data_IF_502619630046
#
_entry.id   IF_502619630046
#
_cell.length_a   1.000
_cell.length_b   1.000
_cell.length_c   1.000
_cell.angle_alpha   90.00
_cell.angle_beta   90.00
_cell.angle_gamma   90.00
#
_symmetry.space_group_name_H-M   'P 1'
#
loop_
_entity.id
_entity.type
_entity.pdbx_description
1 polymer ?
#
# COMPACT_ATOMS: atom_id res chain seq x y z
N UNK A 1 -4.56 -92.24 12.48
CA UNK A 1 -4.65 -91.37 11.12
C UNK A 1 -5.25 -89.88 11.83
N UNK A 2 -4.64 -88.90 12.19
CA UNK A 2 -4.87 -87.70 12.80
C UNK A 2 -4.88 -86.42 11.57
N UNK A 3 -5.67 -85.80 11.00
CA UNK A 3 -5.51 -84.68 10.09
C UNK A 3 -5.70 -83.67 10.50
N UNK A 4 -4.58 -82.92 9.99
CA UNK A 4 -4.42 -81.51 10.95
C UNK A 4 -5.17 -80.93 9.67
N UNK A 5 -5.91 -79.76 9.98
CA UNK A 5 -6.79 -78.73 8.85
C UNK A 5 -5.87 -77.65 9.49
N UNK A 6 -5.07 -77.33 8.71
CA UNK A 6 -4.36 -75.36 8.59
C UNK A 6 -5.54 -74.52 7.77
N UNK A 7 -5.99 -73.52 8.55
CA UNK A 7 -6.98 -72.52 8.13
C UNK A 7 -5.77 -71.60 7.24
N UNK A 8 -6.20 -71.14 6.07
CA UNK A 8 -5.30 -69.94 5.44
C UNK A 8 -6.45 -68.52 5.66
N UNK A 9 -5.62 -67.67 6.60
CA UNK A 9 -6.21 -66.31 6.79
C UNK A 9 -5.49 -65.38 6.04
N UNK A 10 -6.50 -64.73 4.90
CA UNK A 10 -6.26 -63.81 3.83
C UNK A 10 -6.35 -62.40 4.96
N UNK A 11 -5.22 -61.90 4.91
CA UNK A 11 -5.31 -60.60 5.16
C UNK A 11 -5.15 -59.53 4.21
N UNK A 12 -6.49 -59.24 3.93
CA UNK A 12 -6.63 -58.22 3.03
C UNK A 12 -5.88 -56.39 3.38
N UNK A 13 -4.94 -55.89 2.96
CA UNK A 13 -3.94 -54.42 3.34
C UNK A 13 -4.99 -53.55 2.42
N UNK A 14 -6.17 -53.12 3.40
CA UNK A 14 -6.32 -51.79 2.49
C UNK A 14 -5.56 -50.06 2.11
N UNK A 15 -5.42 -50.25 1.24
CA UNK A 15 -5.06 -49.01 0.55
C UNK A 15 -5.70 -47.58 0.91
N UNK A 16 -5.46 -47.10 2.14
CA UNK A 16 -6.04 -45.86 2.58
C UNK A 16 -5.21 -44.57 1.94
N UNK A 17 -6.28 -43.96 0.55
CA UNK A 17 -5.55 -43.16 -0.56
C UNK A 17 -5.22 -42.02 0.28
N UNK A 18 -4.08 -41.36 1.01
CA UNK A 18 -4.26 -40.21 0.91
C UNK A 18 -4.32 -38.92 0.47
N UNK A 19 -5.77 -38.41 0.76
CA UNK A 19 -6.20 -37.60 0.04
C UNK A 19 -5.41 -36.14 -0.17
N UNK A 20 -5.51 -35.32 -0.86
CA UNK A 20 -3.84 -34.13 -1.14
C UNK A 20 -4.97 -33.07 -0.30
N UNK A 21 -3.71 -32.72 0.79
CA UNK A 21 -4.04 -31.68 1.63
C UNK A 21 -4.33 -30.71 0.54
N UNK A 22 -5.84 -29.89 0.77
CA UNK A 22 -6.35 -28.61 -0.03
C UNK A 22 -5.61 -27.49 1.26
N UNK A 23 -4.75 -26.93 0.49
CA UNK A 23 -4.18 -25.69 0.79
C UNK A 23 -4.99 -24.46 0.91
N UNK A 24 -5.56 -24.81 1.85
CA UNK A 24 -6.01 -23.31 2.46
C UNK A 24 -5.58 -22.17 2.10
N UNK A 25 -6.46 -21.27 0.91
CA UNK A 25 -6.23 -20.44 0.72
C UNK A 25 -5.73 -19.46 2.16
N UNK A 26 -4.12 -19.52 2.18
CA UNK A 26 -4.01 -18.01 3.20
C UNK A 26 -4.40 -16.89 2.78
N UNK A 27 -5.51 -16.47 4.18
CA UNK A 27 -6.20 -15.41 4.43
C UNK A 27 -4.67 -14.47 3.60
N UNK A 28 -4.15 -13.92 2.96
CA UNK A 28 -2.97 -12.44 3.07
C UNK A 28 -3.72 -11.31 3.41
N UNK A 29 -3.38 -11.40 4.28
CA UNK A 29 -3.65 -9.56 5.41
C UNK A 29 -3.21 -8.59 4.13
N UNK A 30 -3.49 -7.81 3.56
CA UNK A 30 -3.09 -6.73 2.87
C UNK A 30 -2.11 -5.87 3.34
N UNK A 31 -1.38 -6.49 4.47
CA UNK A 31 0.01 -6.22 4.82
C UNK A 31 1.41 -6.35 4.12
N UNK A 32 2.61 -5.38 4.48
CA UNK A 32 3.78 -5.82 3.63
C UNK A 32 5.18 -5.38 5.20
N UNK A 33 5.53 -6.14 5.43
CA UNK A 33 6.76 -5.91 6.26
C UNK A 33 8.43 -5.46 5.48
N UNK A 34 8.60 -3.93 5.56
CA UNK A 34 9.32 -3.61 5.42
C UNK A 34 11.15 -4.09 5.66
N UNK A 35 12.00 -4.80 4.53
CA UNK A 35 13.00 -5.62 5.18
C UNK A 35 13.48 -4.42 5.07
N UNK A 36 14.65 -5.07 6.57
CA UNK A 36 16.13 -4.08 7.22
C UNK A 36 16.51 -3.54 5.93
N UNK A 37 17.61 -2.42 5.67
CA UNK A 37 18.37 -1.65 5.09
C UNK A 37 18.22 -1.25 3.34
N UNK A 38 16.64 -1.56 3.15
CA UNK A 38 16.04 -1.13 1.83
C UNK A 38 17.01 0.27 1.00
N UNK A 39 17.13 0.04 0.29
CA UNK A 39 17.82 1.53 -0.69
C UNK A 39 16.64 2.43 -0.83
N UNK A 40 16.86 3.29 -0.74
CA UNK A 40 16.06 4.28 -1.20
C UNK A 40 15.44 4.40 -2.64
N UNK A 41 14.57 4.59 -2.68
CA UNK A 41 13.67 4.58 -3.95
C UNK A 41 12.31 3.84 -3.82
N UNK A 42 11.81 3.93 -4.93
CA UNK A 42 10.33 3.77 -5.14
C UNK A 42 9.98 2.33 -5.28
N UNK A 43 9.19 1.50 -4.73
CA UNK A 43 9.17 0.10 -4.74
C UNK A 43 7.41 -0.43 -5.04
N UNK A 44 7.48 -1.29 -5.42
CA UNK A 44 6.19 -2.27 -5.38
C UNK A 44 6.34 -3.62 -4.61
N UNK A 45 4.87 -3.51 -3.23
CA UNK A 45 5.06 -4.76 -2.47
C UNK A 45 3.89 -5.18 -2.89
N UNK A 46 3.95 -6.91 -3.45
CA UNK A 46 3.24 -7.60 -3.36
C UNK A 46 3.35 -8.74 -2.73
N UNK A 47 2.62 -9.61 -2.98
CA UNK A 47 2.60 -11.32 -2.97
C UNK A 47 2.69 -12.21 -3.81
N UNK A 48 3.54 -13.12 -4.15
CA UNK A 48 3.94 -13.45 -5.15
C UNK A 48 2.94 -14.74 -5.87
N UNK A 49 3.11 -16.08 -6.15
CA UNK A 49 2.67 -17.18 -6.77
C UNK A 49 2.64 -17.93 -5.73
N UNK A 50 3.88 -18.20 -5.09
CA UNK A 50 3.90 -18.53 -3.99
C UNK A 50 3.64 -18.45 -2.36
N UNK A 51 2.79 -17.26 -2.70
CA UNK A 51 2.40 -16.26 -1.33
C UNK A 51 3.84 -15.95 -0.56
N UNK A 52 4.77 -15.63 -1.05
CA UNK A 52 6.34 -14.82 -0.34
C UNK A 52 5.85 -13.32 -0.78
N UNK A 53 6.05 -12.53 0.10
CA UNK A 53 6.36 -11.06 -0.12
C UNK A 53 7.23 -10.84 -0.77
N UNK A 54 7.22 -10.08 -2.02
CA UNK A 54 8.02 -9.48 -2.74
C UNK A 54 8.17 -7.74 -2.79
N UNK A 55 9.11 -6.90 -2.16
CA UNK A 55 9.15 -5.45 -2.51
C UNK A 55 10.48 -5.38 -3.98
N UNK A 56 9.65 -4.90 -4.70
CA UNK A 56 10.16 -4.64 -6.17
C UNK A 56 10.81 -3.43 -6.42
N UNK A 57 12.17 -3.16 -6.27
CA UNK A 57 12.53 -2.01 -6.65
C UNK A 57 12.34 -1.04 -8.12
N UNK A 58 11.14 -0.61 -8.08
CA UNK A 58 10.74 -0.10 -9.89
C UNK A 58 11.84 1.03 -10.42
N UNK A 59 12.31 2.01 -9.09
CA UNK A 59 12.75 3.40 -9.96
C UNK A 59 13.65 3.91 -8.42
N UNK A 60 15.34 3.86 -8.79
CA UNK A 60 16.44 4.86 -7.85
C UNK A 60 15.71 6.15 -7.49
N UNK A 61 15.45 7.08 -6.43
CA UNK A 61 15.39 7.99 -6.15
C UNK A 61 15.54 9.17 -6.84
N UNK A 62 14.31 10.36 -6.96
CA UNK A 62 14.71 11.05 -8.49
C UNK A 62 15.43 11.93 -7.58
N UNK A 63 16.40 12.34 -8.82
CA UNK A 63 17.25 13.26 -8.84
C UNK A 63 17.10 14.71 -8.55
N UNK A 64 17.46 15.64 -7.73
CA UNK A 64 17.09 16.87 -8.02
C UNK A 64 16.90 17.29 -8.86
N UNK A 65 17.58 17.26 -10.11
CA UNK A 65 17.35 17.44 -11.49
C UNK A 65 16.01 16.98 -11.78
N UNK A 66 15.62 16.03 -11.82
CA UNK A 66 14.01 15.48 -12.24
C UNK A 66 13.12 16.13 -11.41
N UNK A 67 13.16 16.28 -10.06
CA UNK A 67 12.37 16.97 -8.59
C UNK A 67 12.09 18.13 -9.67
N UNK A 68 13.05 18.93 -9.85
CA UNK A 68 13.10 20.54 -10.31
C UNK A 68 12.40 20.30 -11.66
N UNK A 69 12.82 19.81 -12.70
CA UNK A 69 11.83 19.50 -13.90
C UNK A 69 10.62 19.70 -13.64
N UNK A 70 9.70 18.75 -12.87
CA UNK A 70 8.59 18.06 -11.97
C UNK A 70 8.00 19.40 -11.53
N UNK A 71 8.20 20.29 -10.58
CA UNK A 71 7.79 21.44 -9.81
C UNK A 71 7.27 22.23 -10.66
N UNK A 72 7.89 22.44 -12.57
CA UNK A 72 7.38 23.35 -13.02
C UNK A 72 6.52 23.72 -13.49
N UNK A 73 5.37 22.90 -13.28
CA UNK A 73 3.87 22.67 -13.67
C UNK A 73 2.92 23.49 -12.79
N UNK A 74 3.09 24.49 -12.07
CA UNK A 74 2.11 25.33 -11.43
C UNK A 74 1.46 26.03 -12.34
N UNK A 75 0.23 25.19 -12.53
CA UNK A 75 -0.65 26.14 -13.68
C UNK A 75 -1.22 26.76 -12.27
N UNK A 76 -1.37 28.32 -12.69
CA UNK A 76 -2.07 28.81 -11.38
C UNK A 76 -3.63 28.53 -11.39
N UNK A 77 -3.94 27.68 -9.81
CA UNK A 77 -5.49 27.68 -9.26
C UNK A 77 -6.06 28.75 -9.95
N UNK A 78 -6.81 28.89 -10.53
CA UNK A 78 -8.15 29.60 -10.88
C UNK A 78 -9.12 29.78 -9.68
N UNK A 79 -8.66 31.15 -8.52
CA UNK A 79 -10.07 31.06 -8.29
C UNK A 79 -11.70 30.60 -8.34
N UNK A 80 -11.76 29.15 -7.47
CA UNK A 80 -13.41 28.48 -7.72
C UNK A 80 -14.55 29.84 -7.70
N UNK A 81 -15.18 30.55 -8.62
CA UNK A 81 -16.10 30.88 -8.72
C UNK A 81 -17.27 30.37 -7.52
N UNK A 82 -17.95 30.68 -6.95
CA UNK A 82 -19.17 30.26 -5.33
C UNK A 82 -19.98 29.37 -6.73
N UNK A 83 -19.95 28.45 -6.96
CA UNK A 83 -20.47 27.08 -7.39
C UNK A 83 -21.54 26.95 -6.45
N UNK A 84 -22.93 27.10 -6.67
CA UNK A 84 -24.24 26.60 -6.04
C UNK A 84 -24.08 26.02 -5.19
N UNK A 85 -23.94 25.86 -3.94
CA UNK A 85 -24.41 24.32 -2.77
C UNK A 85 -25.42 23.27 -3.32
N UNK A 86 -24.33 22.45 -3.98
CA UNK A 86 -25.12 21.43 -4.26
C UNK A 86 -24.81 20.22 -2.60
N UNK A 87 -26.05 19.45 -2.36
CA UNK A 87 -26.23 18.77 -1.09
C UNK A 87 -24.89 18.19 -0.85
N UNK A 88 -23.96 18.86 0.46
CA UNK A 88 -22.71 18.50 0.88
C UNK A 88 -22.84 17.29 1.44
N UNK A 89 -22.50 16.20 0.59
CA UNK A 89 -22.97 14.51 1.04
C UNK A 89 -21.26 14.67 1.75
N UNK A 90 -21.56 14.37 3.67
CA UNK A 90 -20.53 14.16 4.44
C UNK A 90 -19.31 13.24 3.67
N UNK A 91 -18.15 13.66 3.58
CA UNK A 91 -17.12 13.09 2.93
C UNK A 91 -16.53 12.10 4.27
N UNK A 92 -17.05 10.99 4.24
CA UNK A 92 -16.25 9.84 4.80
C UNK A 92 -14.72 9.63 4.93
N UNK A 93 -14.07 10.88 4.99
CA UNK A 93 -12.59 10.49 5.46
C UNK A 93 -12.18 10.57 6.65
N UNK A 94 -11.41 9.02 6.67
CA UNK A 94 -10.95 8.79 7.94
C UNK A 94 -9.21 9.39 7.85
N UNK A 95 -8.61 9.25 9.51
CA UNK A 95 -6.90 9.82 9.64
C UNK A 95 -7.25 9.03 10.67
N UNK A 96 -5.87 8.92 10.62
CA UNK A 96 -4.83 8.38 11.75
C UNK A 96 -3.72 8.95 11.62
N UNK A 97 -3.86 9.54 12.99
CA UNK A 97 -2.43 10.61 13.04
C UNK A 97 -1.94 10.06 14.39
N UNK A 98 -0.36 9.79 14.53
CA UNK A 98 0.67 9.28 14.75
C UNK A 98 1.15 10.36 16.08
N UNK A 99 0.40 11.27 16.47
CA UNK A 99 0.55 12.35 17.57
C UNK A 99 1.70 11.94 18.73
N UNK A 100 2.63 13.01 18.61
CA UNK A 100 4.34 13.16 19.56
C UNK A 100 5.14 12.61 18.82
N UNK A 101 5.03 11.56 17.42
CA UNK A 101 6.16 11.64 16.87
C UNK A 101 6.25 12.34 15.71
N UNK A 102 7.87 12.44 15.49
CA UNK A 102 7.87 13.56 14.02
C UNK A 102 9.09 12.39 13.72
N UNK A 103 9.29 13.04 12.03
CA UNK A 103 10.18 12.15 10.91
C UNK A 103 10.81 13.46 10.64
N UNK A 104 11.99 12.77 10.44
CA UNK A 104 12.91 13.87 9.15
C UNK A 104 12.38 14.18 8.03
N UNK A 105 12.54 15.92 7.93
CA UNK A 105 11.60 16.57 6.95
C UNK A 105 12.36 16.22 6.14
N UNK A 106 13.63 16.44 5.66
CA UNK A 106 14.03 16.35 4.52
C UNK A 106 13.48 14.85 3.89
N UNK A 107 13.73 13.80 4.44
CA UNK A 107 13.38 12.48 3.86
C UNK A 107 12.06 12.70 3.62
N UNK A 108 11.10 13.05 4.71
CA UNK A 108 9.93 13.19 4.24
C UNK A 108 9.40 13.80 2.80
N UNK A 109 10.11 15.01 2.55
CA UNK A 109 9.48 15.35 1.05
C UNK A 109 9.75 15.17 0.39
N UNK A 110 11.07 14.19 0.21
CA UNK A 110 11.80 13.54 -0.88
C UNK A 110 11.03 12.52 -0.92
N UNK A 111 10.75 11.63 -0.03
CA UNK A 111 10.27 10.03 -0.26
C UNK A 111 8.28 10.49 -0.60
N UNK A 112 7.47 11.54 -0.26
CA UNK A 112 6.84 11.95 -0.91
C UNK A 112 6.80 12.24 -2.56
N UNK A 113 7.88 13.35 -2.81
CA UNK A 113 8.17 13.40 -4.51
C UNK A 113 8.26 12.04 -5.20
N UNK A 114 9.00 11.86 -4.58
CA UNK A 114 9.27 10.68 -5.61
C UNK A 114 8.07 9.43 -5.51
N UNK A 115 7.05 9.37 -4.20
CA UNK A 115 5.91 8.74 -4.75
C UNK A 115 4.87 9.45 -5.66
N UNK A 116 5.26 10.77 -6.17
CA UNK A 116 3.96 11.71 -6.41
C UNK A 116 4.84 10.96 -8.13
N UNK A 117 6.17 11.30 -8.50
CA UNK A 117 7.11 11.12 -9.45
C UNK A 117 6.64 10.23 -10.27
N UNK A 118 6.49 9.36 -9.48
CA UNK A 118 6.69 7.91 -10.46
C UNK A 118 4.68 7.58 -10.02
N UNK A 119 3.98 8.63 -9.46
CA UNK A 119 2.13 8.24 -10.21
C UNK A 119 2.34 9.12 -11.57
N UNK A 120 3.18 10.02 -11.62
CA UNK A 120 3.38 10.72 -13.05
C UNK A 120 3.44 9.80 -13.99
N UNK A 121 4.79 9.37 -14.26
CA UNK A 121 5.12 7.77 -14.76
C UNK A 121 4.20 7.11 -14.73
N UNK A 122 3.32 6.13 -14.21
CA UNK A 122 2.30 5.54 -14.08
C UNK A 122 1.33 5.60 -15.05
N UNK A 123 0.73 7.06 -14.79
CA UNK A 123 -0.53 7.49 -15.30
C UNK A 123 0.07 8.10 -16.61
N UNK A 124 1.23 8.36 -17.25
CA UNK A 124 1.66 8.91 -18.73
C UNK A 124 1.56 7.52 -19.46
N UNK A 125 1.73 6.29 -19.21
CA UNK A 125 1.50 5.33 -20.03
C UNK A 125 0.06 5.12 -20.94
N UNK A 126 0.26 4.74 -21.67
CA UNK A 126 -1.29 4.23 -22.37
C UNK A 126 -2.45 3.74 -21.41
N UNK A 127 -3.90 4.21 -21.19
CA UNK A 127 -4.84 4.15 -20.67
C UNK A 127 -5.43 2.25 -20.59
N UNK A 128 -4.60 1.77 -21.91
CA UNK A 128 -5.55 0.52 -22.12
C UNK A 128 -4.27 -0.70 -20.85
N UNK A 129 -3.38 -0.16 -20.60
CA UNK A 129 -2.68 -1.21 -19.66
C UNK A 129 -2.78 -1.61 -18.50
N UNK A 130 -4.19 -0.79 -17.78
CA UNK A 130 -4.51 -0.45 -16.41
C UNK A 130 -2.98 -0.14 -16.02
N UNK A 131 -1.89 0.14 -16.00
CA UNK A 131 -0.88 0.50 -15.35
C UNK A 131 -0.98 1.77 -14.30
N UNK A 132 -2.66 2.78 -14.12
CA UNK A 132 -2.68 4.04 -13.62
C UNK A 132 -3.28 2.62 -12.63
N UNK A 133 -2.89 1.69 -12.12
CA UNK A 133 -4.12 0.46 -11.19
C UNK A 133 -2.97 0.35 -10.30
N UNK A 134 -2.94 0.26 -8.99
CA UNK A 134 -2.67 -0.74 -7.74
C UNK A 134 -3.29 -1.84 -7.77
N UNK A 135 -3.18 -3.31 -7.73
CA UNK A 135 -3.55 -4.29 -8.22
C UNK A 135 -4.14 -4.75 -6.65
N UNK A 136 -5.14 -5.43 -6.87
CA UNK A 136 -5.59 -6.75 -5.76
C UNK A 136 -4.13 -7.34 -5.20
N UNK A 137 -4.24 -6.80 -3.66
CA UNK A 137 -3.09 -7.53 -3.13
C UNK A 137 -1.23 -7.14 -3.17
N UNK A 138 -1.52 -5.53 -3.97
CA UNK A 138 -0.57 -4.81 -4.25
C UNK A 138 -0.43 -3.28 -3.53
N UNK A 139 0.73 -2.99 -3.27
CA UNK A 139 1.07 -1.54 -2.22
C UNK A 139 2.25 -0.66 -3.34
N UNK A 140 1.96 0.93 -2.89
CA UNK A 140 3.28 1.22 -4.00
C UNK A 140 3.95 2.18 -2.49
N UNK A 141 5.41 1.70 -2.28
CA UNK A 141 5.96 3.40 -1.36
C UNK A 141 7.18 3.64 -1.95
N UNK A 142 7.70 5.23 -1.25
CA UNK A 142 8.42 5.08 -1.45
C UNK A 142 9.53 5.43 -0.01
N UNK A 143 10.62 4.94 -0.33
CA UNK A 143 11.83 5.24 1.24
C UNK A 143 12.48 6.15 0.59
N UNK A 144 12.86 7.30 1.65
CA UNK A 144 14.23 8.08 2.15
C UNK A 144 14.30 7.78 3.20
N UNK A 145 15.73 7.56 3.22
CA UNK A 145 16.58 7.44 4.87
C UNK A 145 15.30 6.73 5.94
N UNK A 146 15.14 7.73 6.52
CA UNK A 146 14.06 7.46 7.90
C UNK A 146 12.54 7.22 7.45
N UNK A 147 12.16 7.34 6.44
CA UNK A 147 10.81 7.85 5.72
C UNK A 147 10.12 7.13 4.73
N UNK A 148 9.81 6.64 5.20
CA UNK A 148 8.36 5.61 3.65
C UNK A 148 7.12 6.52 3.87
N UNK A 149 7.10 6.86 2.30
CA UNK A 149 5.54 7.45 2.02
C UNK A 149 4.66 5.87 0.99
N UNK A 150 3.35 5.89 1.16
CA UNK A 150 3.03 4.81 0.78
C UNK A 150 1.96 4.98 0.25
N UNK A 151 0.93 4.23 -0.66
CA UNK A 151 -0.49 4.05 -1.33
C UNK A 151 -0.25 2.63 -0.79
N UNK A 152 -1.06 2.07 -0.09
CA UNK A 152 -2.04 1.02 0.03
C UNK A 152 -3.30 0.10 -0.48
N UNK A 153 -2.82 -0.24 -1.34
CA UNK A 153 -4.45 -0.92 -1.58
C UNK A 153 -5.11 -2.28 -0.61
N UNK A 154 -5.67 -1.54 0.10
CA UNK A 154 -6.42 -2.47 1.16
C UNK A 154 -7.57 -3.33 1.08
N UNK A 155 -7.78 -3.34 -0.43
CA UNK A 155 -8.95 -4.08 -0.99
C UNK A 155 -8.94 -4.99 -1.64
N UNK A 156 -9.89 -6.26 -2.20
CA UNK A 156 -9.81 -7.02 -3.12
C UNK A 156 -9.87 -6.58 -4.86
N UNK A 157 -10.06 -5.29 -4.62
CA UNK A 157 -10.42 -4.86 -6.27
C UNK A 157 -9.35 -3.96 -6.15
N UNK A 158 -9.03 -3.57 -7.74
CA UNK A 158 -7.88 -2.49 -8.05
C UNK A 158 -8.24 -1.17 -7.69
N UNK A 159 -7.23 -0.32 -7.01
CA UNK A 159 -6.89 0.79 -6.64
C UNK A 159 -6.81 1.81 -7.59
N UNK A 160 -7.24 2.41 -7.74
CA UNK A 160 -6.65 3.72 -8.95
C UNK A 160 -5.40 4.38 -7.83
N UNK A 161 -3.91 4.39 -8.90
CA UNK A 161 -3.18 4.81 -8.43
C UNK A 161 -3.60 6.54 -8.33
N UNK A 162 -3.28 7.71 -7.11
CA UNK A 162 -3.07 8.56 -7.00
C UNK A 162 -2.63 9.61 -8.35
N UNK A 163 -3.24 10.80 -8.93
CA UNK A 163 -2.32 11.57 -9.56
C UNK A 163 -1.58 12.45 -8.20
N UNK A 164 -0.18 12.89 -9.24
CA UNK A 164 0.30 13.79 -8.38
C UNK A 164 -0.32 14.86 -7.62
N UNK A 165 -1.18 15.54 -7.94
CA UNK A 165 -2.10 16.83 -7.61
C UNK A 165 -2.91 16.35 -6.20
N UNK A 166 -3.81 15.14 -6.77
CA UNK A 166 -4.21 14.35 -5.85
C UNK A 166 -3.31 13.60 -4.63
N UNK A 167 -2.26 13.43 -4.38
CA UNK A 167 -1.08 12.77 -3.41
C UNK A 167 -0.86 14.24 -3.01
N UNK A 168 -1.16 15.52 -3.37
CA UNK A 168 -0.64 16.67 -2.70
C UNK A 168 -1.65 17.46 -2.08
N UNK A 169 -3.00 17.09 -2.63
CA UNK A 169 -3.82 17.22 -1.51
C UNK A 169 -4.21 16.18 -0.71
N UNK A 170 -4.15 15.20 -0.35
CA UNK A 170 -3.99 13.86 0.89
C UNK A 170 -2.68 14.34 1.78
N UNK A 171 -1.39 14.89 1.23
CA UNK A 171 -0.49 15.15 2.13
C UNK A 171 -0.93 16.15 2.84
N UNK A 172 -1.63 17.41 1.99
CA UNK A 172 -2.01 18.23 2.45
C UNK A 172 -2.54 18.37 3.82
N UNK A 173 -4.01 17.32 3.39
CA UNK A 173 -5.38 17.02 4.64
C UNK A 173 -4.54 16.47 5.56
N UNK A 174 -3.32 15.48 5.44
CA UNK A 174 -2.94 14.66 6.58
C UNK A 174 -1.98 15.88 7.66
N UNK A 175 -1.06 16.77 6.65
CA UNK A 175 -0.56 18.01 7.56
C UNK A 175 -1.65 18.61 8.05
N UNK A 176 -2.35 19.15 7.58
CA UNK A 176 -3.73 19.93 8.17
C UNK A 176 -4.09 19.35 9.86
N UNK A 177 -4.26 18.22 9.83
CA UNK A 177 -5.12 17.34 10.68
C UNK A 177 -4.14 16.82 11.91
N UNK A 178 -3.15 15.96 11.50
CA UNK A 178 -1.71 15.46 12.42
C UNK A 178 -0.71 16.28 12.48
N UNK A 179 -0.36 17.50 11.74
CA UNK A 179 0.20 18.47 12.27
C UNK A 179 1.44 18.68 11.21
N UNK A 180 2.60 18.88 10.66
CA UNK A 180 3.45 18.86 10.13
C UNK A 180 4.78 17.96 10.43
N UNK A 181 4.79 17.39 9.65
CA UNK A 181 6.13 16.19 9.74
C UNK A 181 5.47 15.25 10.85
N UNK A 182 4.39 14.62 11.10
CA UNK A 182 3.61 13.64 12.13
C UNK A 182 3.00 12.51 11.54
N UNK A 183 3.83 11.36 11.40
CA UNK A 183 3.07 10.49 10.49
C UNK A 183 1.47 10.73 10.95
N UNK A 184 0.91 10.16 9.64
CA UNK A 184 -0.19 10.41 9.25
C UNK A 184 -0.92 9.35 8.06
N UNK A 185 -2.00 8.40 8.13
CA UNK A 185 -2.49 8.04 6.63
C UNK A 185 -4.14 8.69 6.97
N UNK A 186 -4.47 8.70 5.39
CA UNK A 186 -5.64 9.50 5.17
C UNK A 186 -6.50 8.05 3.80
N UNK A 187 -7.34 7.84 4.34
CA UNK A 187 -8.54 7.12 3.16
C UNK A 187 -10.06 8.11 3.28
N UNK A 188 -10.36 7.25 1.91
CA UNK A 188 -11.95 7.79 2.09
C UNK A 188 -12.72 6.51 1.86
N UNK A 189 -13.24 6.16 2.66
CA UNK A 189 -14.22 4.75 2.45
C UNK A 189 -15.48 4.69 1.98
N UNK A 190 -15.92 5.96 1.18
CA UNK A 190 -16.99 5.92 0.97
C UNK A 190 -17.29 6.00 -0.86
N UNK A 191 -15.89 5.53 -0.97
CA UNK A 191 -15.97 5.70 -2.79
C UNK A 191 -15.87 4.49 -3.30
N UNK A 192 -17.17 3.48 -3.48
CA UNK A 192 -17.30 2.31 -4.04
C UNK A 192 -16.28 2.00 -5.33
N UNK A 193 -15.14 1.29 -5.04
CA UNK A 193 -13.53 1.29 -6.05
C UNK A 193 -12.51 1.37 -5.61
N UNK A 194 -12.55 1.08 -4.51
CA UNK A 194 -11.11 1.01 -3.08
C UNK A 194 -9.91 1.75 -3.31
N UNK A 195 -10.29 3.16 -2.49
CA UNK A 195 -9.30 3.97 -2.59
C UNK A 195 -8.23 3.87 -1.81
N UNK A 196 -7.02 3.48 -2.03
CA UNK A 196 -5.56 3.44 -1.62
C UNK A 196 -5.61 4.42 -0.17
N UNK A 197 -5.01 3.60 0.89
CA UNK A 197 -4.79 4.38 2.08
C UNK A 197 -3.14 4.83 2.04
N UNK A 198 -3.58 5.85 1.93
CA UNK A 198 -1.91 7.07 1.16
C UNK A 198 -2.16 7.72 2.79
N UNK A 199 -0.52 7.80 3.11
CA UNK A 199 0.06 7.89 3.98
C UNK A 199 2.14 8.23 3.81
N UNK A 200 2.81 8.31 5.52
CA UNK A 200 3.88 8.43 5.22
C UNK A 200 4.26 8.29 7.19
N UNK A 201 4.81 7.52 6.93
CA UNK A 201 5.76 7.48 8.81
C UNK A 201 6.89 7.22 8.87
N UNK A 202 7.81 6.87 9.90
CA UNK A 202 9.09 6.40 10.21
C UNK A 202 9.40 5.44 9.66
N UNK A 203 10.38 4.93 8.97
CA UNK A 203 10.78 3.58 8.83
C UNK A 203 11.10 3.16 9.25
N UNK A 204 11.19 1.58 10.12
CA UNK A 204 11.84 0.56 10.45
C UNK A 204 11.89 -0.64 9.97
N UNK A 205 12.76 -1.44 10.15
CA UNK A 205 12.97 -2.73 9.71
C UNK A 205 11.50 -3.64 10.59
N UNK A 206 10.78 -4.46 9.92
CA UNK A 206 9.55 -5.20 10.28
C UNK A 206 8.47 -4.06 9.97
N UNK A 207 8.51 -2.95 10.23
CA UNK A 207 6.82 -2.42 9.83
C UNK A 207 6.51 -2.61 9.04
N UNK A 208 5.38 -3.04 9.40
CA UNK A 208 3.70 -3.22 8.41
C UNK A 208 3.44 -1.98 7.82
N UNK A 209 4.02 -1.49 7.03
CA UNK A 209 3.45 -0.29 6.65
C UNK A 209 2.02 0.43 5.85
N UNK A 210 1.09 -1.14 5.97
CA UNK A 210 -0.33 -1.27 5.38
C UNK A 210 -0.72 -1.45 6.46
N UNK A 211 -0.27 -2.22 7.14
CA UNK A 211 -0.92 -2.37 8.64
C UNK A 211 -1.00 -1.60 9.25
N UNK A 212 0.28 -1.37 9.99
CA UNK A 212 0.53 -0.01 11.17
C UNK A 212 0.05 1.25 10.91
N UNK A 213 -0.24 1.95 9.69
CA UNK A 213 -0.63 3.12 9.27
C UNK A 213 -1.90 3.34 9.83
N UNK A 214 -2.58 2.48 10.38
CA UNK A 214 -4.10 2.63 10.89
C UNK A 214 -4.04 2.27 12.10
N UNK A 215 -3.05 2.54 12.91
CA UNK A 215 -3.40 1.48 14.36
C UNK A 215 -3.68 2.77 15.33
N UNK A 216 -3.44 4.01 15.07
CA UNK A 216 -3.34 5.82 16.15
C UNK A 216 -5.32 5.21 16.11
N UNK A 217 -5.65 5.89 17.20
CA UNK A 217 -7.46 6.15 17.89
C UNK A 217 -7.26 7.63 17.24
N UNK A 218 -6.45 8.32 17.07
CA UNK A 218 -6.47 9.51 17.39
C UNK A 218 -6.64 10.23 15.47
N UNK A 219 -7.76 10.98 15.06
CA UNK A 219 -7.85 11.54 14.07
C UNK A 219 -7.43 12.63 13.42
N UNK A 220 -6.90 13.24 14.77
CA UNK A 220 -5.60 14.92 14.91
C UNK A 220 -5.15 14.72 15.92
N UNK A 221 -4.16 16.17 15.79
CA UNK A 221 -2.86 16.44 16.25
C UNK A 221 -3.31 17.52 16.68
#
# INVERSE_FOLDING_TARGET
MRFSTVTLATVLLGAVAAAPATTEPATRPNGFKLPGGLKDGFYRAYHDESGREVHELVREPATPKELSASSSTSTPVAEPEPEKLVHLQRRAWKYWCGCGLSMNHGDCDAAVEDLKHQSDVEYAKDYGDRKNLILPGQSFYSIRGSVVAFACNRNWNYAPVPRRDSFTQFYGEITNRCGWYVPGTWTNDNLDGGVPHVGYMNYRANLDFCQDSTQSNRDRC
#
